data_IF_974723474427
#
_entry.id   IF_974723474427
#
_cell.length_a   1.000
_cell.length_b   1.000
_cell.length_c   1.000
_cell.angle_alpha   90.00
_cell.angle_beta   90.00
_cell.angle_gamma   90.00
#
_symmetry.space_group_name_H-M   'P 1'
#
loop_
_entity.id
_entity.type
_entity.pdbx_description
1 polymer ?
#
# COMPACT_ATOMS: atom_id res chain seq x y z
N UNK A 1 23.30 8.10 13.16
CA UNK A 1 22.52 8.24 12.26
C UNK A 1 21.33 8.94 12.54
N UNK A 2 20.82 9.60 11.47
CA UNK A 2 19.46 10.71 11.61
C UNK A 2 18.58 10.09 10.82
N UNK A 3 17.03 10.15 11.08
CA UNK A 3 16.18 9.56 10.83
C UNK A 3 15.56 10.59 9.89
N UNK A 4 14.74 10.64 8.67
CA UNK A 4 13.93 11.24 8.29
C UNK A 4 12.57 11.23 8.36
N UNK A 5 11.46 11.48 9.03
CA UNK A 5 10.33 11.22 9.79
C UNK A 5 9.51 11.88 8.91
N UNK A 6 8.24 12.02 8.19
CA UNK A 6 7.64 12.44 6.97
C UNK A 6 6.06 11.77 7.20
N UNK A 7 5.14 12.63 7.49
CA UNK A 7 3.80 11.56 7.10
C UNK A 7 3.29 11.12 5.29
N UNK A 8 2.58 10.51 5.31
CA UNK A 8 1.91 10.37 3.84
C UNK A 8 0.03 10.36 4.10
N UNK A 9 0.15 11.47 3.26
CA UNK A 9 -1.50 11.72 3.66
C UNK A 9 -2.42 11.55 2.76
N UNK A 10 -2.26 10.75 1.34
CA UNK A 10 -2.85 10.39 0.47
C UNK A 10 -2.46 9.18 -0.25
N UNK A 11 -3.85 8.24 -0.62
CA UNK A 11 -3.65 6.93 -0.97
C UNK A 11 -2.48 7.21 -1.96
N UNK A 12 -2.70 7.47 -3.25
CA UNK A 12 -1.64 7.98 -4.26
C UNK A 12 -0.42 7.85 -3.92
N UNK A 13 0.53 8.23 -2.93
CA UNK A 13 1.66 8.41 -2.40
C UNK A 13 1.59 7.44 -1.48
N UNK A 14 0.83 6.56 -0.46
CA UNK A 14 0.78 5.54 0.30
C UNK A 14 1.23 4.13 -0.58
N UNK A 15 0.57 3.77 -2.44
CA UNK A 15 0.90 3.22 -2.82
C UNK A 15 2.20 2.86 -3.64
N UNK A 16 2.99 2.43 -2.87
CA UNK A 16 4.29 2.39 -3.00
C UNK A 16 5.38 1.47 -3.28
N UNK A 17 6.44 1.20 -3.67
CA UNK A 17 7.75 -0.10 -3.17
C UNK A 17 7.99 0.03 -2.21
N UNK A 18 8.02 -1.20 -1.59
CA UNK A 18 9.06 -1.26 -0.20
C UNK A 18 10.60 -1.62 0.21
N UNK A 19 11.53 -0.66 0.28
CA UNK A 19 12.73 -0.42 1.03
C UNK A 19 12.78 -1.44 2.26
N UNK A 20 13.33 -2.56 2.18
CA UNK A 20 13.75 -2.85 3.93
C UNK A 20 14.23 -2.49 4.70
N UNK A 21 15.17 -1.34 3.81
CA UNK A 21 15.74 -0.49 4.69
C UNK A 21 15.15 0.54 5.38
N UNK A 22 13.99 0.92 5.17
CA UNK A 22 13.57 1.92 5.55
C UNK A 22 12.04 1.39 6.21
N UNK A 23 11.85 1.98 7.39
CA UNK A 23 10.44 2.26 8.38
C UNK A 23 9.26 2.90 8.27
N UNK A 24 8.02 1.86 7.40
CA UNK A 24 6.87 2.37 7.72
C UNK A 24 5.92 1.91 8.87
N UNK A 25 5.42 2.65 9.21
CA UNK A 25 4.35 2.95 10.73
C UNK A 25 2.93 3.43 10.36
N UNK A 26 2.22 2.50 10.97
CA UNK A 26 0.83 2.57 11.07
C UNK A 26 0.60 3.29 12.58
N UNK A 27 0.39 4.63 12.64
CA UNK A 27 0.52 5.50 13.88
C UNK A 27 -0.95 6.04 14.16
N UNK A 28 -1.29 5.90 15.36
CA UNK A 28 -2.27 6.72 15.88
C UNK A 28 -2.06 7.65 16.53
N UNK A 29 -2.57 8.73 15.81
CA UNK A 29 -2.03 10.56 16.17
C UNK A 29 -2.46 10.88 17.68
N UNK A 30 -3.66 10.12 18.10
CA UNK A 30 -4.44 10.66 18.96
C UNK A 30 -4.42 9.78 20.66
N UNK A 31 -3.33 8.95 20.71
CA UNK A 31 -2.61 8.04 21.65
C UNK A 31 -1.27 8.16 21.54
N UNK A 32 -0.85 7.89 22.77
CA UNK A 32 0.69 8.10 22.84
C UNK A 32 0.77 6.76 24.11
N UNK A 33 1.88 6.69 23.83
CA UNK A 33 2.74 5.72 24.67
C UNK A 33 3.23 6.44 26.23
N UNK A 34 4.08 5.61 27.16
CA UNK A 34 4.42 6.36 28.25
C UNK A 34 5.54 7.41 28.03
N UNK A 35 5.99 7.48 26.72
CA UNK A 35 6.98 8.08 26.60
C UNK A 35 6.82 9.23 25.79
N UNK A 36 5.59 9.83 25.37
CA UNK A 36 5.05 10.49 24.69
C UNK A 36 4.80 10.40 23.28
N UNK A 37 5.19 9.22 22.65
CA UNK A 37 5.68 8.80 21.38
C UNK A 37 3.97 8.01 20.80
N UNK A 38 3.79 8.45 19.74
CA UNK A 38 2.20 7.69 19.32
C UNK A 38 2.47 5.71 18.92
N UNK A 39 1.57 5.64 19.43
CA UNK A 39 1.00 3.92 19.51
C UNK A 39 1.20 3.63 18.08
N UNK A 40 1.64 2.74 17.71
CA UNK A 40 2.54 2.67 15.96
C UNK A 40 2.53 1.49 16.15
N UNK A 41 1.90 0.66 14.76
CA UNK A 41 2.82 -1.12 14.16
C UNK A 41 3.26 -0.47 13.16
N UNK A 42 4.42 -1.16 13.44
CA UNK A 42 5.44 -1.67 12.46
C UNK A 42 4.53 -2.36 11.03
N UNK A 43 5.08 -2.37 9.50
CA UNK A 43 4.43 -2.88 8.78
C UNK A 43 5.78 -3.20 7.45
N UNK A 44 5.98 -4.69 7.65
CA UNK A 44 7.05 -4.93 7.14
C UNK A 44 6.50 -6.08 6.14
N UNK A 45 6.28 -5.27 4.53
CA UNK A 45 5.67 -6.25 3.73
C UNK A 45 6.31 -7.85 2.88
N UNK A 46 8.33 -7.58 3.48
CA UNK A 46 8.79 -8.73 2.96
C UNK A 46 9.89 -8.45 4.31
N UNK A 47 9.64 -9.60 4.82
CA UNK A 47 11.23 -9.66 6.10
C UNK A 47 11.92 -10.97 5.51
N UNK A 48 11.62 -11.33 4.34
CA UNK A 48 12.78 -12.57 3.41
C UNK A 48 12.12 -13.38 3.00
N UNK A 49 12.46 -14.29 2.17
CA UNK A 49 12.00 -15.14 1.63
C UNK A 49 12.83 -16.20 1.27
N UNK A 50 12.98 -17.85 0.96
CA UNK A 50 13.94 -18.83 0.72
C UNK A 50 14.16 -18.51 -0.79
N UNK A 51 13.07 -18.36 -1.53
CA UNK A 51 12.86 -18.14 -3.03
C UNK A 51 13.08 -16.66 -3.94
N UNK A 52 14.07 -16.78 -4.66
CA UNK A 52 13.77 -15.06 -5.17
C UNK A 52 13.11 -14.19 -5.21
N UNK A 53 13.16 -12.98 -4.19
CA UNK A 53 12.08 -11.83 -4.44
C UNK A 53 11.35 -11.26 -5.65
N UNK A 54 10.31 -11.24 -5.62
CA UNK A 54 9.70 -10.49 -6.93
C UNK A 54 9.57 -9.03 -6.09
N UNK A 55 10.40 -8.24 -6.90
CA UNK A 55 10.72 -6.69 -6.74
C UNK A 55 9.35 -6.14 -7.74
N UNK A 56 8.55 -6.53 -8.28
CA UNK A 56 7.13 -6.09 -9.02
C UNK A 56 7.14 -7.18 -10.13
N UNK A 57 5.82 -6.95 -10.64
CA UNK A 57 5.22 -7.18 -11.67
C UNK A 57 6.55 -7.65 -12.67
N UNK A 58 6.59 -8.78 -13.52
CA UNK A 58 8.00 -9.07 -14.51
C UNK A 58 7.07 -9.47 -15.57
N UNK A 59 6.13 -8.66 -16.14
CA UNK A 59 5.11 -7.78 -17.35
C UNK A 59 5.82 -6.49 -18.03
N UNK A 60 6.08 -6.56 -19.14
CA UNK A 60 6.30 -4.95 -20.26
C UNK A 60 5.15 -4.40 -19.54
N UNK A 61 5.29 -2.85 -19.50
CA UNK A 61 4.31 -2.13 -19.06
C UNK A 61 2.69 -2.10 -19.97
N UNK A 62 3.37 -2.60 -21.19
CA UNK A 62 1.82 -2.61 -21.95
C UNK A 62 1.42 -3.90 -22.25
N UNK A 63 1.92 -4.90 -21.44
CA UNK A 63 0.77 -6.18 -21.15
C UNK A 63 -0.57 -6.07 -20.76
N UNK A 64 -1.68 -6.44 -21.18
CA UNK A 64 -2.82 -6.28 -20.54
C UNK A 64 -2.77 -6.81 -19.11
N UNK A 65 -2.29 -7.67 -18.94
CA UNK A 65 -2.34 -7.92 -17.43
C UNK A 65 -1.39 -6.88 -16.36
N UNK A 66 -0.83 -6.36 -16.70
CA UNK A 66 -0.21 -5.59 -16.05
C UNK A 66 -0.98 -4.27 -15.88
N UNK A 67 -1.64 -4.03 -16.84
CA UNK A 67 -2.86 -2.85 -16.62
C UNK A 67 -4.82 -3.33 -15.95
N UNK A 68 -4.51 -4.30 -15.92
CA UNK A 68 -6.08 -5.00 -15.19
C UNK A 68 -5.52 -5.50 -13.73
N UNK A 69 -4.32 -5.26 -13.10
CA UNK A 69 -4.13 -5.80 -11.47
C UNK A 69 -2.77 -5.19 -11.43
N UNK A 70 -3.19 -3.56 -11.10
CA UNK A 70 -2.13 -3.16 -10.43
C UNK A 70 -1.14 -3.14 -9.45
N UNK A 71 -1.57 -3.79 -8.27
CA UNK A 71 -1.54 -4.36 -6.89
C UNK A 71 -0.22 -5.29 -7.24
N UNK A 72 0.26 -6.09 -8.06
CA UNK A 72 1.64 -6.86 -8.43
C UNK A 72 2.56 -5.75 -8.49
N UNK A 73 2.81 -4.45 -8.54
CA UNK A 73 4.05 -4.00 -9.17
C UNK A 73 4.57 -3.21 -7.91
N UNK A 74 3.34 -2.98 -7.10
CA UNK A 74 3.73 -2.31 -5.49
C UNK A 74 3.93 -3.01 -4.11
N UNK A 75 4.44 -2.92 -3.19
CA UNK A 75 4.97 -4.18 -2.39
C UNK A 75 3.74 -3.58 -0.69
N UNK A 76 3.37 -2.25 -0.91
CA UNK A 76 2.33 -1.55 0.28
C UNK A 76 1.64 -0.65 -0.55
N UNK A 77 0.17 -0.99 0.14
CA UNK A 77 -0.91 -0.11 -0.32
C UNK A 77 -1.58 0.30 1.16
N UNK A 78 -1.77 1.52 0.78
CA UNK A 78 -2.69 2.14 2.19
C UNK A 78 -4.07 2.88 1.59
N UNK A 79 -5.43 2.48 1.71
CA UNK A 79 -6.71 2.54 1.31
C UNK A 79 -7.28 3.61 2.28
N UNK A 80 -8.34 4.25 2.36
CA UNK A 80 -9.44 4.65 2.91
C UNK A 80 -10.21 3.14 3.05
N UNK A 81 -11.19 3.15 4.21
CA UNK A 81 -11.49 1.99 4.80
C UNK A 81 -13.16 2.63 3.93
N UNK A 82 -13.56 1.43 3.08
CA UNK A 82 -14.54 1.42 2.25
C UNK A 82 -15.27 -0.03 2.52
N UNK A 83 -16.54 -0.26 2.61
CA UNK A 83 -16.75 -1.79 3.58
C UNK A 83 -16.99 -2.62 2.29
N UNK A 84 -17.17 -2.28 0.61
CA UNK A 84 -17.02 -2.58 -0.42
C UNK A 84 -15.92 -3.14 -1.74
N UNK A 85 -14.29 -2.38 -0.44
CA UNK A 85 -13.37 -2.67 -1.03
C UNK A 85 -12.82 -3.43 -0.65
N UNK A 86 -12.82 -4.84 -0.77
CA UNK A 86 -12.16 -6.11 -0.57
C UNK A 86 -11.16 -6.81 -1.13
N UNK A 87 -10.97 -6.61 -2.43
CA UNK A 87 -10.01 -7.64 -3.20
C UNK A 87 -9.27 -6.60 -4.08
N UNK A 88 -7.89 -7.07 -3.81
CA UNK A 88 -6.89 -6.36 -4.39
C UNK A 88 -6.93 -6.16 -6.27
N UNK A 89 -7.20 -7.56 -6.95
CA UNK A 89 -7.83 -7.70 -8.03
C UNK A 89 -9.24 -7.06 -8.80
N UNK A 90 -10.09 -6.10 -7.95
CA UNK A 90 -11.44 -6.37 -7.93
C UNK A 90 -12.37 -7.79 -7.28
N UNK A 91 -13.56 -7.36 -7.76
CA UNK A 91 -14.72 -7.82 -7.16
C UNK A 91 -15.12 -9.27 -8.17
N UNK A 92 -14.31 -8.92 -9.22
CA UNK A 92 -15.22 -9.93 -10.83
C UNK A 92 -13.87 -10.04 -11.50
N UNK A 93 -12.97 -10.40 -11.40
CA UNK A 93 -11.55 -10.03 -12.17
C UNK A 93 -11.21 -11.05 -13.31
N UNK A 94 -12.41 -11.91 -13.25
CA UNK A 94 -12.54 -13.20 -14.53
C UNK A 94 -12.72 -12.49 -16.10
N UNK A 95 -11.65 -12.05 -17.19
CA UNK A 95 -11.97 -11.56 -18.24
C UNK A 95 -12.36 -9.63 -18.40
N UNK A 96 -11.71 -9.26 -17.12
CA UNK A 96 -11.48 -7.81 -16.48
C UNK A 96 -11.04 -7.28 -17.70
N UNK A 97 -11.13 -6.14 -17.98
CA UNK A 97 -10.72 -5.03 -19.27
C UNK A 97 -9.75 -3.40 -18.68
N UNK A 98 -10.36 -3.90 -17.34
CA UNK A 98 -9.62 -2.36 -16.48
C UNK A 98 -9.50 -2.49 -14.98
N UNK A 99 -8.67 -2.54 -14.32
CA UNK A 99 -8.34 -2.22 -13.10
C UNK A 99 -9.59 -2.03 -12.23
N UNK A 100 -10.10 -2.72 -11.36
CA UNK A 100 -10.86 -2.69 -10.18
C UNK A 100 -11.38 -2.90 -8.88
N UNK A 101 -9.86 -3.06 -8.55
CA UNK A 101 -9.19 -3.35 -7.49
C UNK A 101 -8.51 -1.98 -6.76
N UNK A 102 -7.42 -2.37 -6.42
CA UNK A 102 -6.15 -1.56 -5.56
C UNK A 102 -5.98 0.02 -6.65
N UNK A 103 -5.74 -0.42 -7.73
CA UNK A 103 -5.72 0.52 -8.72
C UNK A 103 -6.84 1.55 -9.11
N UNK A 104 -8.00 1.44 -8.58
CA UNK A 104 -9.34 1.48 -8.55
C UNK A 104 -9.46 2.35 -7.32
N UNK A 105 -9.38 1.82 -6.05
CA UNK A 105 -9.67 2.21 -4.44
C UNK A 105 -8.89 3.11 -4.43
N UNK A 106 -7.49 3.28 -4.37
CA UNK A 106 -6.37 4.08 -4.19
C UNK A 106 -6.59 5.49 -5.68
N UNK A 107 -7.25 5.19 -6.66
CA UNK A 107 -7.71 6.13 -7.73
C UNK A 107 -8.23 8.03 -7.08
N UNK A 108 -8.80 7.21 -6.24
CA UNK A 108 -9.11 8.91 -5.69
C UNK A 108 -8.93 10.24 -4.82
N UNK A 109 -7.83 9.02 -4.67
CA UNK A 109 -6.55 10.25 -3.79
C UNK A 109 -7.15 10.38 -2.37
N UNK A 110 -7.71 10.00 -1.22
CA UNK A 110 -8.13 10.34 -0.59
C UNK A 110 -7.46 10.55 0.91
N UNK A 111 -7.35 10.95 1.77
CA UNK A 111 -6.73 11.49 2.76
C UNK A 111 -6.48 10.05 3.41
N UNK A 112 -5.31 9.39 3.42
CA UNK A 112 -5.09 8.61 4.33
C UNK A 112 -4.82 8.89 5.89
N UNK A 113 -4.43 10.05 6.18
CA UNK A 113 -4.32 10.39 7.58
C UNK A 113 -5.55 11.23 9.04
N UNK A 114 -6.58 11.43 8.07
CA UNK A 114 -7.16 11.63 8.59
C UNK A 114 -8.58 10.73 9.07
N UNK A 115 -8.93 10.59 10.43
CA UNK A 115 -10.07 9.86 11.36
C UNK A 115 -11.68 10.23 10.67
N UNK A 116 -12.27 9.33 10.27
CA UNK A 116 -13.92 9.74 10.20
C UNK A 116 -14.21 10.79 11.15
#
# INVERSE_FOLDING_TARGET
MQINQYAIDTEQKAAQKFDPGTIRLLSNTTKENRMGNPVSYQIIPYAGGTHPVATGAKFAPDEWIYHRLSFMDKQLWVTRYHQEERYPEGKYPNRSIHDTGLGQYAKDNESAGQPR
#
